data_IF_753813206048
#
_entry.id   IF_753813206048
#
_cell.length_a   1.000
_cell.length_b   1.000
_cell.length_c   1.000
_cell.angle_alpha   90.00
_cell.angle_beta   90.00
_cell.angle_gamma   90.00
#
_symmetry.space_group_name_H-M   'P 1'
#
loop_
_entity.id
_entity.type
_entity.pdbx_description
1 polymer ?
#
# COMPACT_ATOMS: atom_id res chain seq x y z
N UNK A 1 -17.25 33.24 -7.93
CA UNK A 1 -16.00 33.32 -7.12
C UNK A 1 -15.26 32.23 -7.59
N UNK A 2 -14.07 32.28 -8.04
CA UNK A 2 -13.12 30.92 -8.28
C UNK A 2 -12.23 30.33 -6.96
N UNK A 3 -12.97 28.63 -6.08
CA UNK A 3 -12.01 28.58 -5.32
C UNK A 3 -10.61 28.29 -5.62
N UNK A 4 -9.99 28.33 -4.88
CA UNK A 4 -8.64 27.35 -5.24
C UNK A 4 -8.61 26.07 -4.55
N UNK A 5 -8.47 25.24 -5.46
CA UNK A 5 -8.40 23.89 -5.03
C UNK A 5 -6.80 23.12 -4.71
N UNK A 6 -6.10 23.57 -5.32
CA UNK A 6 -5.04 23.19 -5.21
C UNK A 6 -3.70 24.52 -5.08
N UNK A 7 -2.80 24.72 -4.42
CA UNK A 7 -1.84 25.73 -4.40
C UNK A 7 -0.67 25.77 -3.93
N UNK A 8 0.70 25.35 -4.52
CA UNK A 8 1.87 25.02 -4.30
C UNK A 8 2.36 26.47 -3.15
N UNK A 9 2.48 26.73 -2.29
CA UNK A 9 2.60 28.04 -1.11
C UNK A 9 4.56 28.48 -1.01
N UNK A 10 4.96 26.51 -0.91
CA UNK A 10 6.68 27.05 -0.69
C UNK A 10 7.30 25.83 -1.20
N UNK A 11 8.22 25.59 -1.46
CA UNK A 11 9.29 24.39 -1.92
C UNK A 11 10.50 25.03 -0.99
N UNK A 12 11.60 23.67 -0.85
CA UNK A 12 12.67 24.01 -0.31
C UNK A 12 13.95 24.40 -2.06
N UNK A 13 15.05 23.89 -1.64
CA UNK A 13 15.95 23.99 -2.76
C UNK A 13 16.23 23.03 -3.71
N UNK A 14 15.55 22.09 -3.08
CA UNK A 14 15.31 20.86 -4.16
C UNK A 14 14.10 20.92 -4.64
N UNK A 15 13.20 21.78 -5.05
CA UNK A 15 12.17 20.98 -5.68
C UNK A 15 10.97 20.95 -4.79
N UNK A 16 11.56 20.21 -3.44
CA UNK A 16 10.39 19.47 -2.72
C UNK A 16 9.14 20.20 -2.06
N UNK A 17 7.97 20.01 -1.94
CA UNK A 17 7.22 21.10 -1.39
C UNK A 17 7.45 20.82 -0.04
N UNK A 18 7.13 22.73 0.37
CA UNK A 18 7.12 22.05 1.94
C UNK A 18 5.84 22.48 2.88
N UNK A 19 5.24 23.70 1.63
CA UNK A 19 3.63 24.00 2.45
C UNK A 19 2.98 23.90 1.29
N UNK A 20 2.09 23.29 1.23
CA UNK A 20 0.75 23.03 0.17
C UNK A 20 -0.46 23.41 0.80
N UNK A 21 -1.28 24.25 -0.35
CA UNK A 21 -2.98 24.19 0.49
C UNK A 21 -3.43 23.74 -0.49
N UNK A 22 -4.67 22.72 -0.03
CA UNK A 22 -5.56 22.12 -0.73
C UNK A 22 -7.00 22.65 -0.15
N UNK A 23 -7.53 23.39 -0.77
CA UNK A 23 -9.40 23.94 -0.50
C UNK A 23 -8.58 24.62 1.23
N UNK A 24 -9.24 24.46 1.50
CA UNK A 24 -9.10 25.43 3.52
C UNK A 24 -7.89 24.60 4.25
N UNK A 25 -7.36 23.10 3.45
CA UNK A 25 -6.31 22.58 4.36
C UNK A 25 -5.12 22.86 4.06
N UNK A 26 -4.00 23.42 4.84
CA UNK A 26 -2.60 23.37 4.77
C UNK A 26 -1.82 22.53 5.39
N UNK A 27 -1.08 22.13 4.44
CA UNK A 27 0.18 20.52 4.45
C UNK A 27 1.43 21.29 4.95
N UNK A 28 1.89 21.21 5.78
CA UNK A 28 3.13 21.03 5.96
C UNK A 28 4.36 19.77 6.06
N UNK A 29 5.41 19.91 5.36
CA UNK A 29 6.04 19.00 5.41
C UNK A 29 7.96 19.75 5.90
N UNK A 30 8.13 18.33 6.43
CA UNK A 30 9.66 18.49 6.86
C UNK A 30 10.63 18.14 6.11
N UNK A 31 11.79 17.62 5.71
CA UNK A 31 12.90 17.05 5.41
C UNK A 31 13.99 17.48 5.95
N UNK A 32 15.20 16.06 5.93
CA UNK A 32 16.22 16.08 5.99
C UNK A 32 16.74 17.07 5.25
N UNK A 33 18.33 17.36 5.30
CA UNK A 33 19.67 17.88 4.72
C UNK A 33 19.56 17.23 3.01
N UNK A 34 19.37 15.82 3.59
CA UNK A 34 19.26 14.54 2.25
C UNK A 34 18.02 14.53 1.62
N UNK A 35 16.79 15.14 1.78
CA UNK A 35 15.87 14.99 1.14
C UNK A 35 14.87 14.04 1.76
N UNK A 36 15.34 13.19 2.84
CA UNK A 36 14.46 12.36 3.62
C UNK A 36 12.95 13.15 4.33
N UNK A 37 11.63 12.90 4.09
CA UNK A 37 10.30 12.96 5.03
C UNK A 37 10.68 12.97 6.53
N UNK A 38 10.69 14.22 7.48
CA UNK A 38 10.87 14.13 9.01
C UNK A 38 9.27 14.28 9.68
N UNK A 39 8.59 15.04 8.64
CA UNK A 39 7.35 15.63 9.41
C UNK A 39 6.66 15.53 7.94
N UNK A 40 4.65 15.34 8.98
CA UNK A 40 4.13 15.89 7.87
C UNK A 40 2.30 16.61 8.26
N UNK A 41 2.63 17.25 8.65
CA UNK A 41 1.43 17.68 8.90
C UNK A 41 0.47 18.43 8.15
N UNK A 42 -1.35 18.32 8.46
CA UNK A 42 -2.19 18.50 7.67
C UNK A 42 -3.23 19.51 8.78
N UNK A 43 -3.72 20.74 8.44
CA UNK A 43 -4.45 21.39 9.34
C UNK A 43 -5.34 22.30 9.00
N UNK A 44 -6.78 22.70 9.26
CA UNK A 44 -7.78 23.70 8.67
C UNK A 44 -6.84 24.92 9.67
N UNK A 45 -8.43 25.70 9.81
CA UNK A 45 -8.03 26.99 10.76
C UNK A 45 -8.20 26.75 12.30
N UNK A 46 -8.96 25.57 13.10
CA UNK A 46 -9.24 25.01 13.93
C UNK A 46 -8.92 23.40 14.52
N UNK A 47 -8.58 22.87 13.57
CA UNK A 47 -8.56 21.12 13.00
C UNK A 47 -7.16 20.35 12.60
N UNK A 48 -6.49 19.67 13.35
CA UNK A 48 -5.30 19.16 13.15
C UNK A 48 -6.33 17.75 12.42
N UNK A 49 -5.75 17.29 10.95
CA UNK A 49 -6.61 16.39 10.44
C UNK A 49 -5.13 15.29 10.69
N UNK A 50 -3.81 15.84 10.52
CA UNK A 50 -2.36 14.95 10.04
C UNK A 50 -1.75 15.26 11.05
N UNK A 51 -1.05 14.33 11.55
CA UNK A 51 0.67 15.30 12.20
C UNK A 51 1.36 14.00 12.63
N UNK A 52 2.12 14.09 11.20
CA UNK A 52 3.17 12.48 11.78
C UNK A 52 4.66 13.40 12.01
N UNK A 53 5.41 12.43 12.50
CA UNK A 53 6.69 12.34 12.41
C UNK A 53 7.61 11.11 12.51
N UNK A 54 8.86 11.19 11.75
CA UNK A 54 9.78 10.07 10.86
C UNK A 54 11.14 10.64 11.27
N UNK A 55 11.79 9.34 11.55
CA UNK A 55 13.11 9.04 12.12
C UNK A 55 13.84 7.90 11.02
N UNK A 56 14.55 8.62 10.22
CA UNK A 56 15.57 7.51 9.79
C UNK A 56 17.10 7.13 10.24
N UNK A 57 17.42 6.58 9.84
CA UNK A 57 18.86 5.75 10.08
C UNK A 57 19.66 7.01 8.73
N UNK A 58 20.25 7.36 9.34
CA UNK A 58 21.78 8.39 8.49
C UNK A 58 22.47 7.75 7.49
N UNK A 59 22.76 6.75 8.32
CA UNK A 59 23.87 5.75 7.29
C UNK A 59 23.16 5.19 6.26
N UNK A 60 21.78 4.20 6.28
CA UNK A 60 21.12 3.37 5.46
C UNK A 60 19.79 4.16 4.72
N UNK A 61 19.24 5.20 5.49
CA UNK A 61 18.32 6.21 5.10
C UNK A 61 16.84 5.27 5.29
N UNK A 62 17.26 4.21 6.09
CA UNK A 62 15.66 3.17 6.85
C UNK A 62 15.11 3.95 7.27
N UNK A 63 13.72 4.00 7.38
CA UNK A 63 13.17 4.27 8.62
C UNK A 63 13.09 4.00 9.92
N UNK A 64 13.82 4.27 10.83
CA UNK A 64 13.93 3.58 12.46
C UNK A 64 12.57 4.09 13.16
N UNK A 65 11.98 4.96 13.16
CA UNK A 65 10.46 5.40 13.79
C UNK A 65 9.53 6.31 13.05
N UNK A 66 8.53 5.63 13.02
CA UNK A 66 6.99 6.67 13.00
C UNK A 66 6.30 7.16 13.92
N UNK A 67 6.30 8.28 14.05
CA UNK A 67 4.79 8.68 15.04
C UNK A 67 3.30 9.22 14.45
N UNK A 68 2.49 8.58 15.01
CA UNK A 68 1.36 9.95 14.57
C UNK A 68 1.26 10.48 16.12
N UNK A 69 1.72 11.96 15.98
CA UNK A 69 1.42 12.63 17.00
C UNK A 69 0.31 12.98 17.61
N UNK A 70 -1.15 12.86 16.95
CA UNK A 70 -1.83 13.31 17.20
C UNK A 70 -2.82 11.79 18.04
N UNK A 71 -2.69 10.71 17.59
CA UNK A 71 -3.16 9.25 18.40
C UNK A 71 -1.92 9.06 19.22
N UNK A 72 -0.66 10.00 19.60
CA UNK A 72 0.11 9.53 20.32
C UNK A 72 1.02 8.09 20.00
N UNK A 73 0.92 7.12 18.70
CA UNK A 73 0.92 6.11 19.14
C UNK A 73 2.53 6.57 18.19
N UNK A 74 3.42 5.38 17.99
CA UNK A 74 4.44 4.93 18.17
C UNK A 74 5.06 3.71 17.24
N UNK A 75 5.60 3.47 16.30
CA UNK A 75 6.29 2.47 15.61
C UNK A 75 7.59 2.44 14.91
N UNK A 76 8.55 1.59 15.88
CA UNK A 76 9.76 1.54 15.39
C UNK A 76 9.51 0.41 14.45
N UNK A 77 10.91 0.28 13.29
CA UNK A 77 11.53 -0.65 12.84
C UNK A 77 12.52 -0.87 12.79
N UNK A 78 13.09 -2.41 12.26
CA UNK A 78 14.12 -2.46 12.02
C UNK A 78 14.76 -3.26 11.09
N UNK A 79 15.92 -3.58 10.88
CA UNK A 79 16.27 -4.25 9.22
C UNK A 79 17.09 -4.91 9.30
N UNK A 80 17.63 -6.17 8.64
CA UNK A 80 18.40 -7.06 8.00
C UNK A 80 19.39 -6.17 7.69
N UNK A 81 21.05 -7.24 7.48
CA UNK A 81 21.75 -6.33 6.79
C UNK A 81 21.97 -6.39 5.44
N UNK A 82 20.49 -6.35 4.16
CA UNK A 82 20.57 -6.10 3.42
C UNK A 82 19.36 -5.12 3.22
N UNK A 83 19.12 -4.57 4.22
CA UNK A 83 18.22 -3.80 4.31
C UNK A 83 16.65 -3.99 3.80
N UNK A 84 16.41 -5.04 4.28
CA UNK A 84 14.46 -5.77 4.68
C UNK A 84 14.31 -5.69 5.94
N UNK A 85 13.02 -5.32 5.78
CA UNK A 85 12.10 -5.09 7.45
C UNK A 85 12.20 -6.75 7.85
N UNK A 86 12.75 -6.37 9.53
CA UNK A 86 12.34 -7.44 10.31
C UNK A 86 11.72 -7.10 11.01
N UNK A 87 11.45 -6.11 11.56
CA UNK A 87 10.46 -5.74 12.65
C UNK A 87 9.71 -4.59 12.43
N UNK A 88 8.33 -4.33 12.82
CA UNK A 88 7.85 -3.29 12.66
C UNK A 88 6.71 -3.03 14.16
N UNK A 89 7.05 -2.12 14.77
CA UNK A 89 5.86 -1.87 16.32
C UNK A 89 6.28 -3.47 16.94
N UNK A 90 5.24 -3.90 17.00
CA UNK A 90 5.58 -5.61 17.66
C UNK A 90 5.36 -6.44 16.90
N UNK A 91 6.00 -6.45 15.62
CA UNK A 91 5.34 -7.39 14.96
C UNK A 91 7.17 -7.89 14.33
N UNK A 92 7.01 -8.83 14.02
CA UNK A 92 8.05 -9.45 13.14
C UNK A 92 7.79 -10.06 11.68
N UNK A 93 9.28 -10.06 11.10
CA UNK A 93 8.81 -10.30 9.99
C UNK A 93 10.38 -11.49 9.27
N UNK A 94 10.18 -12.74 8.73
CA UNK A 94 11.44 -13.47 8.60
C UNK A 94 11.01 -13.79 7.00
N UNK A 95 12.55 -14.35 6.42
CA UNK A 95 12.66 -14.29 5.16
C UNK A 95 13.11 -15.81 5.00
N UNK A 96 13.16 -16.14 3.42
CA UNK A 96 13.89 -17.42 3.29
C UNK A 96 15.45 -16.67 2.25
N UNK A 97 16.04 -17.66 1.62
CA UNK A 97 17.34 -17.27 1.06
C UNK A 97 17.08 -16.77 -0.27
N UNK A 98 15.84 -17.39 -0.61
CA UNK A 98 15.64 -16.23 -2.39
C UNK A 98 14.87 -14.96 -1.45
N UNK A 99 14.73 -14.61 -0.80
CA UNK A 99 14.01 -13.05 -0.17
C UNK A 99 12.42 -13.63 -0.44
N UNK A 100 11.92 -14.30 -0.36
CA UNK A 100 10.50 -14.98 0.11
C UNK A 100 10.32 -14.39 1.70
N UNK A 101 8.92 -14.05 2.11
CA UNK A 101 8.69 -13.54 3.49
C UNK A 101 8.09 -14.99 3.83
N UNK A 102 8.68 -16.01 4.87
CA UNK A 102 8.33 -16.64 5.60
C UNK A 102 7.62 -16.98 6.47
N UNK A 103 7.47 -15.82 7.26
CA UNK A 103 6.26 -15.54 8.32
C UNK A 103 6.80 -14.20 8.60
N UNK A 104 5.04 -13.68 9.17
CA UNK A 104 4.62 -12.23 9.75
C UNK A 104 4.03 -12.97 11.07
N UNK A 105 4.40 -11.87 12.14
CA UNK A 105 3.90 -12.57 13.27
C UNK A 105 2.21 -12.50 13.88
N UNK A 106 1.61 -11.40 12.80
CA UNK A 106 0.60 -10.53 13.00
C UNK A 106 -0.46 -11.27 11.69
N UNK A 107 0.23 -12.33 10.98
CA UNK A 107 -0.11 -13.17 9.78
C UNK A 107 -0.32 -14.45 10.02
N UNK A 108 0.92 -15.05 10.33
CA UNK A 108 1.45 -16.36 10.34
C UNK A 108 2.51 -16.96 9.53
N UNK A 109 2.14 -18.19 8.72
CA UNK A 109 3.43 -18.79 7.91
C UNK A 109 2.99 -18.92 6.27
N UNK A 110 4.07 -18.40 5.42
CA UNK A 110 3.84 -18.25 3.96
C UNK A 110 4.44 -19.66 3.60
N UNK A 111 3.59 -20.09 2.60
CA UNK A 111 4.38 -21.02 1.79
C UNK A 111 4.52 -21.02 0.26
N UNK A 112 5.21 -21.45 -0.19
CA UNK A 112 5.44 -21.23 -1.48
C UNK A 112 5.78 -22.41 -2.71
N UNK A 113 4.50 -23.29 -2.79
CA UNK A 113 4.41 -24.29 -3.28
C UNK A 113 4.27 -24.66 -4.62
N UNK A 114 3.81 -23.39 -5.69
CA UNK A 114 3.97 -23.21 -6.92
C UNK A 114 5.20 -23.33 -7.92
N UNK A 115 5.69 -24.49 -8.36
CA UNK A 115 6.60 -24.76 -9.20
C UNK A 115 7.09 -24.08 -10.42
N UNK A 116 6.02 -23.24 -10.79
CA UNK A 116 6.19 -22.64 -11.90
C UNK A 116 6.03 -21.06 -11.41
N UNK A 117 6.00 -20.69 -10.45
CA UNK A 117 5.86 -19.61 -9.49
C UNK A 117 6.46 -19.44 -8.41
N UNK A 118 7.66 -19.65 -8.40
CA UNK A 118 8.75 -19.23 -6.91
C UNK A 118 8.56 -18.35 -5.90
N UNK A 119 8.15 -17.06 -6.39
CA UNK A 119 7.58 -15.86 -5.36
C UNK A 119 6.37 -15.78 -5.32
N UNK A 120 5.17 -16.66 -5.73
CA UNK A 120 4.01 -16.81 -5.97
C UNK A 120 3.59 -17.56 -3.95
N UNK A 121 3.10 -16.74 -3.42
CA UNK A 121 2.45 -17.27 -1.84
C UNK A 121 1.47 -18.55 -2.80
N UNK A 122 1.68 -19.60 -1.84
CA UNK A 122 0.67 -20.54 -2.69
C UNK A 122 -0.77 -20.97 -1.04
N UNK A 123 -0.18 -20.77 -0.16
CA UNK A 123 -0.81 -21.08 1.11
C UNK A 123 -0.37 -19.98 2.43
N UNK A 124 -1.08 -19.83 3.53
CA UNK A 124 -0.93 -18.85 4.17
C UNK A 124 -1.40 -19.63 5.65
N UNK A 125 -0.67 -20.56 6.23
CA UNK A 125 -1.02 -20.67 8.16
C UNK A 125 -1.29 -19.80 8.94
N UNK A 126 -2.33 -19.10 8.69
CA UNK A 126 -3.23 -17.67 9.73
C UNK A 126 -2.60 -18.41 10.70
N UNK A 127 -1.58 -17.32 11.96
CA UNK A 127 -2.20 -17.42 13.38
C UNK A 127 -2.39 -16.01 14.10
N UNK A 128 -1.97 -15.14 13.14
CA UNK A 128 -2.03 -13.87 14.05
C UNK A 128 -4.04 -13.45 13.55
N UNK A 129 -3.88 -12.01 13.94
CA UNK A 129 -5.55 -11.38 13.58
C UNK A 129 -5.06 -10.53 13.08
N UNK A 130 -4.41 -10.01 12.28
CA UNK A 130 -4.39 -8.95 11.00
C UNK A 130 -5.10 -9.73 9.93
N UNK A 131 -5.24 -11.05 9.09
CA UNK A 131 -5.79 -11.09 8.30
C UNK A 131 -7.15 -12.21 8.45
N UNK A 132 -8.87 -11.86 8.46
CA UNK A 132 -9.69 -12.81 8.30
C UNK A 132 -9.30 -14.24 7.27
N UNK A 133 -9.71 -15.41 7.81
CA UNK A 133 -9.29 -16.87 7.25
C UNK A 133 -10.23 -16.57 6.09
N UNK A 134 -9.81 -16.59 4.55
CA UNK A 134 -10.16 -17.05 3.51
C UNK A 134 -9.94 -18.09 2.74
N UNK A 135 -10.33 -18.86 1.92
CA UNK A 135 -9.92 -19.56 1.06
C UNK A 135 -10.23 -19.13 -0.21
N UNK A 136 -9.00 -18.59 -1.28
CA UNK A 136 -9.09 -17.68 -2.25
C UNK A 136 -8.40 -19.20 -2.87
N UNK A 137 -9.02 -19.17 -4.57
CA UNK A 137 -8.19 -19.89 -5.32
C UNK A 137 -7.90 -18.47 -6.22
N UNK A 138 -6.11 -18.38 -6.71
CA UNK A 138 -5.95 -17.18 -7.83
C UNK A 138 -5.29 -18.34 -8.69
N UNK A 139 -5.24 -17.23 -9.99
CA UNK A 139 -4.72 -18.06 -11.25
C UNK A 139 -4.10 -16.53 -11.81
N UNK A 140 -2.87 -17.06 -12.85
CA UNK A 140 -2.03 -16.08 -13.11
C UNK A 140 -1.61 -15.60 -14.17
N UNK A 141 -1.59 -14.70 -14.38
CA UNK A 141 -1.04 -14.44 -16.19
C UNK A 141 0.08 -14.76 -16.54
N UNK A 142 0.54 -15.30 -17.71
CA UNK A 142 2.65 -15.74 -18.23
C UNK A 142 3.26 -14.35 -17.45
N UNK A 143 2.78 -12.98 -17.27
CA UNK A 143 3.59 -12.26 -16.79
C UNK A 143 3.49 -11.93 -15.43
N UNK A 144 3.02 -13.01 -14.50
CA UNK A 144 2.81 -12.90 -13.04
C UNK A 144 1.89 -12.07 -12.51
N UNK A 145 0.99 -11.43 -12.95
CA UNK A 145 0.00 -11.10 -12.73
C UNK A 145 -1.27 -11.90 -12.62
N UNK A 146 -2.17 -11.60 -11.10
CA UNK A 146 -3.39 -12.12 -11.41
C UNK A 146 -3.97 -12.25 -11.87
N UNK A 147 -5.11 -13.08 -12.37
CA UNK A 147 -5.89 -13.48 -13.62
C UNK A 147 -7.22 -13.74 -13.23
N UNK A 148 -7.29 -14.52 -12.32
CA UNK A 148 -8.94 -14.30 -11.78
C UNK A 148 -8.78 -14.50 -10.43
N UNK A 149 -9.39 -14.16 -9.35
CA UNK A 149 -9.25 -14.56 -7.95
C UNK A 149 -10.88 -14.79 -7.32
N UNK A 150 -10.99 -15.86 -6.43
CA UNK A 150 -12.22 -16.59 -6.74
C UNK A 150 -12.34 -16.99 -5.23
N UNK A 151 -13.38 -16.69 -4.71
CA UNK A 151 -14.23 -16.72 -3.13
C UNK A 151 -15.21 -17.12 -3.31
N UNK A 152 -15.41 -18.20 -2.38
CA UNK A 152 -16.63 -18.78 -2.31
C UNK A 152 -17.60 -19.12 -3.72
N UNK A 153 -18.66 -18.15 -4.32
CA UNK A 153 -19.24 -18.02 -5.11
C UNK A 153 -18.67 -17.36 -6.22
N UNK A 154 -17.71 -15.78 -5.64
CA UNK A 154 -17.62 -14.93 -6.29
C UNK A 154 -16.48 -14.99 -7.17
N UNK A 155 -16.01 -14.74 -8.20
CA UNK A 155 -15.34 -14.32 -8.84
C UNK A 155 -14.34 -12.94 -9.18
N UNK A 156 -13.15 -12.69 -9.17
CA UNK A 156 -13.19 -11.30 -9.80
C UNK A 156 -11.83 -11.68 -11.37
N UNK A 157 -12.07 -11.21 -12.26
CA UNK A 157 -11.72 -11.71 -13.45
C UNK A 157 -10.98 -9.89 -14.28
N UNK A 158 -9.49 -10.07 -14.24
CA UNK A 158 -8.26 -8.84 -14.62
C UNK A 158 -8.28 -8.81 -16.03
N UNK A 159 -8.35 -8.20 -16.41
CA UNK A 159 -7.76 -7.25 -17.83
C UNK A 159 -6.41 -6.58 -18.27
N UNK A 160 -5.37 -6.60 -18.45
CA UNK A 160 -3.96 -5.80 -17.94
C UNK A 160 -4.11 -5.36 -19.97
N UNK A 161 -3.69 -4.63 -20.11
CA UNK A 161 -3.29 -3.92 -21.24
C UNK A 161 -1.89 -4.40 -21.63
N UNK A 162 -0.40 -3.59 -22.73
CA UNK A 162 0.61 -4.27 -23.20
C UNK A 162 1.88 -3.84 -21.89
N UNK A 163 1.65 -3.02 -20.95
CA UNK A 163 2.42 -2.17 -20.54
C UNK A 163 2.00 -2.86 -19.34
N UNK A 164 1.36 -4.26 -18.79
CA UNK A 164 1.28 -4.90 -17.58
C UNK A 164 0.35 -4.26 -16.77
N UNK A 165 -0.19 -3.04 -16.75
CA UNK A 165 -1.11 -2.34 -15.84
C UNK A 165 -2.76 -2.96 -16.12
N UNK A 166 -3.36 -2.44 -15.15
CA UNK A 166 -4.87 -2.85 -15.05
C UNK A 166 -5.34 -1.87 -15.65
N UNK A 167 -6.42 -2.72 -16.24
CA UNK A 167 -7.54 -1.64 -17.18
C UNK A 167 -8.97 -1.86 -17.14
N UNK A 168 -8.79 -3.45 -16.31
CA UNK A 168 -10.51 -4.09 -16.13
C UNK A 168 -10.22 -4.84 -14.90
N UNK A 169 -11.78 -4.81 -14.62
CA UNK A 169 -11.49 -5.82 -13.32
C UNK A 169 -13.55 -6.12 -13.57
N UNK A 170 -13.37 -7.14 -13.65
CA UNK A 170 -14.86 -7.91 -13.61
C UNK A 170 -15.30 -8.68 -12.51
N UNK A 171 -16.31 -8.29 -11.53
CA UNK A 171 -17.22 -9.09 -10.74
C UNK A 171 -18.11 -10.39 -11.14
N UNK A 172 -17.82 -10.99 -10.66
CA UNK A 172 -19.15 -12.01 -11.10
C UNK A 172 -19.33 -13.09 -9.67
N UNK A 173 -21.10 -12.92 -9.63
CA UNK A 173 -21.36 -14.47 -8.77
C UNK A 173 -21.46 -15.34 -9.79
N UNK A 174 -20.93 -16.69 -9.47
CA UNK A 174 -21.07 -17.41 -9.85
C UNK A 174 -20.66 -17.54 -12.04
N UNK A 175 -21.99 -17.34 -12.64
CA UNK A 175 -21.99 -16.36 -14.08
C UNK A 175 -22.57 -15.51 -14.60
N UNK A 176 -22.98 -14.28 -13.21
CA UNK A 176 -23.61 -13.45 -13.45
C UNK A 176 -22.63 -12.12 -12.78
N UNK A 177 -22.23 -11.58 -13.98
CA UNK A 177 -21.71 -10.39 -13.93
C UNK A 177 -22.35 -9.59 -12.74
N UNK A 178 -21.93 -9.50 -11.91
CA UNK A 178 -22.33 -8.07 -10.95
C UNK A 178 -21.95 -7.04 -11.14
N UNK A 179 -20.65 -6.30 -11.42
CA UNK A 179 -20.18 -5.25 -12.14
C UNK A 179 -18.41 -5.27 -12.57
N UNK A 180 -18.64 -4.39 -13.23
CA UNK A 180 -17.22 -3.90 -13.88
C UNK A 180 -16.69 -2.58 -13.46
N UNK A 181 -15.47 -2.57 -13.59
CA UNK A 181 -14.89 -1.42 -13.38
C UNK A 181 -13.44 -1.10 -13.74
N UNK A 182 -13.53 0.00 -14.94
CA UNK A 182 -12.33 0.32 -15.41
C UNK A 182 -11.54 1.18 -14.61
N UNK A 183 -10.11 1.05 -15.08
CA UNK A 183 -9.18 1.96 -14.49
C UNK A 183 -8.72 2.57 -15.72
N UNK A 184 -8.47 3.67 -16.13
CA UNK A 184 -8.03 4.69 -16.84
C UNK A 184 -7.08 5.58 -16.61
N UNK A 185 -5.85 5.61 -16.83
CA UNK A 185 -4.69 6.43 -17.03
C UNK A 185 -4.17 6.67 -15.13
N UNK A 186 -4.54 5.72 -14.22
CA UNK A 186 -3.94 5.87 -13.28
C UNK A 186 -4.99 6.72 -12.23
N UNK A 187 -5.87 7.70 -12.67
CA UNK A 187 -6.28 8.84 -11.81
C UNK A 187 -7.77 8.71 -12.26
N UNK A 188 -8.62 7.98 -12.55
CA UNK A 188 -10.19 7.79 -13.26
C UNK A 188 -10.36 6.26 -13.52
N UNK A 189 -11.45 6.13 -12.54
CA UNK A 189 -12.00 4.97 -12.35
C UNK A 189 -13.50 4.80 -13.04
N UNK A 190 -14.08 3.92 -13.49
CA UNK A 190 -15.27 3.83 -13.83
C UNK A 190 -15.87 2.70 -13.38
N UNK A 191 -17.12 2.76 -12.60
CA UNK A 191 -17.35 1.41 -11.92
C UNK A 191 -19.02 1.72 -13.17
N UNK A 192 -19.38 0.11 -13.26
CA UNK A 192 -20.51 0.09 -14.33
C UNK A 192 -21.31 -1.33 -13.74
N UNK A 193 -22.48 -1.33 -12.92
CA UNK A 193 -23.59 -1.80 -12.10
C UNK A 193 -24.11 -2.88 -13.54
N UNK A 194 -23.94 -4.13 -13.49
CA UNK A 194 -24.87 -5.28 -14.05
C UNK A 194 -26.41 -5.17 -14.24
N UNK A 195 -26.63 -4.10 -13.14
CA UNK A 195 -28.12 -3.58 -12.97
C UNK A 195 -28.36 -2.56 -13.14
N UNK A 196 -27.78 -1.48 -14.01
CA UNK A 196 -28.42 -0.04 -14.83
C UNK A 196 -28.19 0.91 -13.75
#
# INVERSE_FOLDING_TARGET
GTETIFKLLEENPFGQPTKIMTGNITRNYNYTPYGLPTGRKAAGSSTTYQDFSYVFDPVTSNLKTRRDNKRKLTEDFTYDGINRLTSYGDNSVTYDVKGNITNKSDVGTFKYGLSNKPYAVSEVDIAGNAVPYREQEITYTSFSRPNTISENNYTASFVYDDESERVRMVVSDKNTNLFSRYYLGGCYELYESAQG
#
